data_IF_769535891619
#
_entry.id   IF_769535891619
#
_cell.length_a   1.000
_cell.length_b   1.000
_cell.length_c   1.000
_cell.angle_alpha   90.00
_cell.angle_beta   90.00
_cell.angle_gamma   90.00
#
_symmetry.space_group_name_H-M   'P 1'
#
loop_
_entity.id
_entity.type
_entity.pdbx_description
1 polymer ?
#
# COMPACT_ATOMS: atom_id res chain seq x y z
N UNK A 1 13.09 -1.51 8.86
CA UNK A 1 12.47 -2.05 10.06
C UNK A 1 12.75 -3.32 10.14
N UNK A 2 12.97 -3.90 11.56
CA UNK A 2 13.04 -4.87 12.43
C UNK A 2 14.39 -5.73 12.76
N UNK A 3 15.70 -4.75 12.36
CA UNK A 3 16.78 -5.04 12.71
C UNK A 3 16.85 -5.09 14.62
N UNK A 4 17.12 -5.42 14.88
CA UNK A 4 17.20 -6.02 16.97
C UNK A 4 18.35 -5.18 16.87
N UNK A 5 17.95 -4.50 18.01
CA UNK A 5 19.35 -2.93 18.75
C UNK A 5 20.39 -4.04 18.70
N UNK A 6 20.56 -5.00 19.48
CA UNK A 6 21.39 -5.38 19.72
C UNK A 6 23.10 -6.03 18.75
N UNK A 7 21.66 -5.33 17.28
CA UNK A 7 22.59 -6.06 15.85
C UNK A 7 22.98 -4.21 15.01
N UNK A 8 22.89 -3.33 15.50
CA UNK A 8 22.97 -1.92 15.66
C UNK A 8 24.51 -1.95 15.72
N UNK A 9 25.08 -1.14 14.80
CA UNK A 9 26.50 -0.62 15.01
C UNK A 9 26.63 0.71 15.89
N UNK A 10 27.69 0.41 16.60
CA UNK A 10 27.89 1.65 18.03
C UNK A 10 28.29 2.87 16.89
N UNK A 11 28.62 2.99 15.94
CA UNK A 11 28.62 3.90 15.07
C UNK A 11 27.14 4.61 14.77
N UNK A 12 26.03 4.06 13.99
CA UNK A 12 24.68 4.18 14.60
C UNK A 12 24.18 4.40 15.69
N UNK A 13 24.41 3.97 16.40
CA UNK A 13 23.92 4.02 18.14
C UNK A 13 24.22 5.25 18.44
N UNK A 14 25.16 5.97 18.26
CA UNK A 14 25.88 7.67 18.53
C UNK A 14 24.85 8.56 17.32
N UNK A 15 24.28 8.43 16.57
CA UNK A 15 23.47 8.77 15.42
C UNK A 15 22.01 8.77 15.59
N UNK A 16 21.18 8.10 16.73
CA UNK A 16 19.88 7.56 16.42
C UNK A 16 20.11 7.90 18.15
N UNK A 17 18.54 8.31 18.03
CA UNK A 17 18.13 8.43 19.48
C UNK A 17 17.22 7.23 19.87
N UNK A 18 16.87 6.32 20.79
CA UNK A 18 16.49 5.46 20.91
C UNK A 18 15.26 5.59 21.90
N UNK A 19 13.77 5.66 21.30
CA UNK A 19 12.48 5.97 22.53
C UNK A 19 12.38 4.83 22.50
N UNK A 20 11.44 4.40 23.92
CA UNK A 20 10.70 3.65 24.16
C UNK A 20 9.25 3.47 23.47
N UNK A 21 8.12 2.21 23.48
CA UNK A 21 7.08 2.53 22.22
C UNK A 21 5.76 3.19 23.49
N UNK A 22 5.18 3.67 23.02
CA UNK A 22 4.07 3.54 23.88
C UNK A 22 2.82 3.45 22.99
N UNK A 23 2.15 2.56 23.37
CA UNK A 23 1.23 1.86 22.45
C UNK A 23 -0.13 2.26 22.62
N UNK A 24 -0.39 2.99 24.11
CA UNK A 24 -1.36 3.53 24.36
C UNK A 24 -1.91 4.78 23.27
N UNK A 25 -0.81 5.30 23.47
CA UNK A 25 -0.37 6.96 22.47
C UNK A 25 -1.12 6.10 21.38
N UNK A 26 -0.28 5.38 20.64
CA UNK A 26 -0.26 5.16 19.28
C UNK A 26 -1.82 4.55 18.76
N UNK A 27 -2.22 3.79 19.72
CA UNK A 27 -3.86 3.55 19.51
C UNK A 27 -4.77 4.40 19.48
N UNK A 28 -4.41 5.50 20.79
CA UNK A 28 -5.33 6.68 20.36
C UNK A 28 -5.79 7.44 19.55
N UNK A 29 -4.39 7.63 19.27
CA UNK A 29 -3.66 8.60 17.65
C UNK A 29 -4.43 7.75 16.32
N UNK A 30 -4.16 6.34 16.01
CA UNK A 30 -4.64 5.94 15.20
C UNK A 30 -5.98 5.80 15.29
N UNK A 31 -6.86 5.70 16.44
CA UNK A 31 -8.38 5.37 16.80
C UNK A 31 -8.94 7.00 16.23
N UNK A 32 -8.02 8.37 16.43
CA UNK A 32 -8.43 9.98 16.03
C UNK A 32 -8.52 9.89 14.48
N UNK A 33 -7.38 9.15 13.91
CA UNK A 33 -7.42 9.15 12.92
C UNK A 33 -8.45 8.76 11.56
N UNK A 34 -8.89 7.75 12.19
CA UNK A 34 -9.54 6.72 11.38
C UNK A 34 -11.23 7.82 11.60
N UNK A 35 -11.40 8.15 13.49
CA UNK A 35 -12.61 8.63 13.49
C UNK A 35 -12.88 10.13 12.40
N UNK A 36 -11.98 10.77 12.43
CA UNK A 36 -11.44 11.92 10.97
C UNK A 36 -12.16 11.45 10.05
N UNK A 37 -11.50 10.23 9.44
CA UNK A 37 -11.89 10.05 7.82
C UNK A 37 -12.82 9.04 7.56
N UNK A 38 -13.71 8.83 8.96
CA UNK A 38 -14.79 8.46 8.65
C UNK A 38 -16.35 9.28 8.79
N UNK A 39 -15.95 10.35 8.89
CA UNK A 39 -16.42 11.43 8.87
C UNK A 39 -16.51 11.98 7.36
N UNK A 40 -16.27 11.41 6.18
CA UNK A 40 -15.79 11.97 4.76
C UNK A 40 -15.66 10.61 3.96
N UNK A 41 -16.09 9.50 4.60
CA UNK A 41 -16.60 7.88 3.84
C UNK A 41 -17.68 7.54 4.00
N UNK A 42 -17.89 6.52 3.48
CA UNK A 42 -19.16 5.74 3.47
C UNK A 42 -19.03 4.73 4.81
N UNK A 43 -17.42 4.27 4.19
CA UNK A 43 -17.18 2.75 4.67
C UNK A 43 -15.64 2.67 4.92
N UNK A 44 -15.18 2.58 5.79
CA UNK A 44 -13.98 2.42 6.40
C UNK A 44 -13.64 0.80 6.98
N UNK A 45 -12.25 0.56 6.22
CA UNK A 45 -12.05 -1.00 6.79
C UNK A 45 -10.25 -0.89 7.81
N UNK A 46 -10.09 -0.60 8.74
CA UNK A 46 -8.98 -0.86 9.35
C UNK A 46 -8.17 -1.85 8.89
N UNK A 47 -6.91 -1.91 8.84
CA UNK A 47 -6.18 -2.99 8.01
C UNK A 47 -5.42 -3.11 9.21
N UNK A 48 -4.21 -2.01 9.52
CA UNK A 48 -3.02 -1.97 10.85
C UNK A 48 -3.93 -0.35 11.69
N UNK A 49 -2.75 -0.54 12.67
CA UNK A 49 -2.68 0.85 13.19
C UNK A 49 -2.72 1.73 12.38
N UNK A 50 -2.17 1.89 11.64
CA UNK A 50 -1.76 3.56 10.64
C UNK A 50 -2.00 3.33 8.76
N UNK A 51 -3.21 1.54 8.58
CA UNK A 51 -3.48 2.28 7.48
C UNK A 51 -5.01 1.56 7.42
N UNK A 52 -6.04 1.69 6.62
CA UNK A 52 -7.24 1.39 5.94
C UNK A 52 -7.45 1.97 4.90
N UNK A 53 -8.85 0.79 4.66
CA UNK A 53 -8.97 1.25 2.85
C UNK A 53 -10.34 2.05 3.09
N UNK A 54 -11.19 2.64 2.62
CA UNK A 54 -12.10 3.40 1.62
C UNK A 54 -12.84 3.60 1.03
N UNK A 55 -14.16 3.43 1.41
CA UNK A 55 -14.99 3.55 0.24
C UNK A 55 -14.96 4.70 -0.49
N UNK A 56 -15.02 5.07 -2.16
CA UNK A 56 -15.36 6.36 -2.76
C UNK A 56 -16.02 6.13 -3.36
N UNK A 57 -16.98 5.35 -3.00
CA UNK A 57 -18.14 5.19 -4.74
C UNK A 57 -19.51 6.27 -4.06
N UNK A 58 -19.53 6.90 -5.25
CA UNK A 58 -20.54 8.12 -5.34
C UNK A 58 -19.59 9.83 -5.39
N UNK A 59 -18.73 9.76 -5.32
CA UNK A 59 -17.52 10.89 -5.06
C UNK A 59 -17.45 11.18 -6.66
N UNK A 60 -17.43 12.16 -7.07
CA UNK A 60 -17.37 12.25 -8.43
C UNK A 60 -16.19 12.99 -8.58
N UNK A 61 -15.39 13.81 -7.78
CA UNK A 61 -14.07 14.37 -8.01
C UNK A 61 -13.19 13.52 -6.58
N UNK A 62 -12.80 12.06 -6.79
CA UNK A 62 -12.19 12.00 -5.59
C UNK A 62 -10.93 11.96 -5.56
N UNK A 63 -10.03 12.26 -6.55
CA UNK A 63 -8.65 12.89 -5.77
C UNK A 63 -8.76 14.40 -5.39
N UNK A 64 -9.85 15.34 -5.42
CA UNK A 64 -10.00 16.63 -4.15
C UNK A 64 -10.84 15.76 -3.49
N UNK A 65 -11.44 15.07 -3.47
CA UNK A 65 -12.15 14.43 -2.23
C UNK A 65 -11.08 14.42 -1.15
N UNK A 66 -10.17 13.27 -1.61
CA UNK A 66 -9.41 12.76 -0.70
C UNK A 66 -8.34 13.92 -0.27
N UNK A 67 -7.64 14.46 -1.28
CA UNK A 67 -6.61 15.87 -0.64
C UNK A 67 -7.63 16.94 0.73
N UNK A 68 -8.75 16.80 0.72
CA UNK A 68 -9.72 17.48 1.82
C UNK A 68 -9.33 16.51 3.19
N UNK A 69 -9.78 15.12 3.17
CA UNK A 69 -9.30 13.94 3.91
C UNK A 69 -7.98 14.19 4.74
N UNK A 70 -7.14 14.25 3.22
CA UNK A 70 -5.68 14.48 4.17
C UNK A 70 -5.41 16.04 4.74
N UNK A 71 -5.88 17.05 4.49
CA UNK A 71 -5.97 17.94 5.04
C UNK A 71 -6.64 18.10 6.28
N UNK A 72 -7.63 17.60 6.51
CA UNK A 72 -8.27 17.99 7.85
C UNK A 72 -7.70 16.67 8.62
N UNK A 73 -7.09 15.58 8.39
CA UNK A 73 -6.63 14.37 9.37
C UNK A 73 -5.01 14.84 10.09
N UNK A 74 -4.67 15.80 8.90
CA UNK A 74 -3.19 16.44 9.08
C UNK A 74 -3.83 17.83 9.89
N UNK A 75 -4.72 18.72 10.10
CA UNK A 75 -5.26 19.35 11.11
C UNK A 75 -5.65 19.23 12.53
N UNK A 76 -6.41 18.18 12.45
CA UNK A 76 -7.02 17.55 13.51
C UNK A 76 -6.41 16.56 14.51
N UNK A 77 -4.94 16.21 14.01
CA UNK A 77 -5.00 14.83 14.52
C UNK A 77 -2.75 15.04 14.11
N UNK A 78 -2.60 16.58 13.97
CA UNK A 78 -1.21 16.62 13.68
C UNK A 78 -0.23 15.33 12.60
N UNK A 79 -0.82 14.23 12.10
CA UNK A 79 -0.45 12.95 11.60
C UNK A 79 -0.64 13.39 9.82
N UNK A 80 0.25 13.15 9.32
CA UNK A 80 0.18 13.40 7.51
C UNK A 80 0.00 12.09 7.06
N UNK A 81 -0.64 11.89 6.70
CA UNK A 81 -1.40 10.72 5.53
C UNK A 81 -1.25 10.48 4.36
N UNK A 82 -1.09 9.27 3.49
CA UNK A 82 -0.76 9.42 1.94
C UNK A 82 -2.14 8.61 1.68
N UNK A 83 -2.98 8.86 0.62
CA UNK A 83 -4.10 8.09 -0.03
C UNK A 83 -3.40 7.61 -1.64
N UNK A 84 -3.53 6.31 -1.68
CA UNK A 84 -3.84 5.53 -2.85
C UNK A 84 -5.29 5.09 -3.23
N UNK A 85 -5.66 5.65 -4.53
CA UNK A 85 -6.93 5.48 -5.13
C UNK A 85 -7.06 4.63 -6.48
N UNK A 86 -7.18 3.61 -5.97
CA UNK A 86 -7.58 2.65 -7.45
C UNK A 86 -8.51 1.65 -7.24
N UNK A 87 -9.25 0.74 -8.48
CA UNK A 87 -9.95 -0.16 -8.07
C UNK A 87 -9.68 -1.41 -7.68
N UNK A 88 -9.04 -2.19 -7.03
CA UNK A 88 -8.90 -3.03 -6.11
C UNK A 88 -7.65 -2.68 -5.25
N UNK A 89 -7.83 -3.80 -3.71
CA UNK A 89 -7.02 -3.37 -2.72
C UNK A 89 -5.63 -3.18 -3.15
N UNK A 90 -5.03 -3.87 -3.57
CA UNK A 90 -3.56 -4.80 -4.50
C UNK A 90 -3.24 -3.42 -4.92
N UNK A 91 -4.10 -2.90 -6.19
CA UNK A 91 -3.96 -1.64 -6.61
C UNK A 91 -3.95 -0.37 -5.98
N UNK A 92 -4.44 -0.25 -5.10
CA UNK A 92 -4.68 1.09 -3.89
C UNK A 92 -3.37 0.82 -2.99
N UNK A 93 -3.23 -0.17 -2.63
CA UNK A 93 -1.47 -0.09 -1.89
C UNK A 93 -0.17 0.18 -3.33
N UNK A 94 -0.17 -0.33 -4.28
CA UNK A 94 0.44 0.56 -5.20
C UNK A 94 -0.02 1.72 -5.64
N UNK A 95 -0.60 2.28 -5.97
CA UNK A 95 -0.98 3.82 -6.16
C UNK A 95 -0.91 4.52 -4.70
N UNK A 96 -0.80 4.16 -3.28
CA UNK A 96 -0.63 4.51 -1.99
C UNK A 96 0.90 4.84 -1.62
N UNK A 97 2.00 3.59 -2.34
CA UNK A 97 3.34 3.60 -2.32
C UNK A 97 4.08 4.88 -3.01
N UNK A 98 3.12 4.65 -4.28
CA UNK A 98 3.47 6.10 -5.52
C UNK A 98 2.91 7.44 -4.86
N UNK A 99 1.97 7.46 -4.03
CA UNK A 99 1.80 8.60 -3.56
C UNK A 99 2.88 8.88 -2.57
N UNK A 100 3.29 8.27 -1.93
CA UNK A 100 4.41 8.92 -0.73
C UNK A 100 5.19 8.72 -1.35
N UNK A 101 5.70 8.55 -2.42
CA UNK A 101 7.35 8.69 -3.06
C UNK A 101 7.45 9.67 -4.56
N UNK A 102 6.36 10.66 -4.49
CA UNK A 102 6.41 11.01 -6.02
C UNK A 102 5.68 12.29 -5.86
N UNK A 103 6.52 13.29 -5.54
CA UNK A 103 6.49 14.77 -4.98
C UNK A 103 5.09 15.69 -5.88
N UNK A 104 5.05 15.09 -7.07
CA UNK A 104 4.02 15.56 -7.66
C UNK A 104 2.59 14.91 -6.92
N UNK A 105 2.43 13.89 -6.94
CA UNK A 105 1.05 13.76 -6.58
C UNK A 105 0.46 14.57 -4.97
N UNK A 106 1.19 15.09 -4.47
CA UNK A 106 1.45 15.65 -3.37
C UNK A 106 0.19 14.77 -2.11
N UNK A 107 0.86 13.35 -2.31
CA UNK A 107 0.39 12.60 -0.81
C UNK A 107 -1.01 11.52 -1.73
N UNK A 108 -1.69 12.06 -2.83
CA UNK A 108 -3.05 11.21 -3.68
C UNK A 108 -2.56 11.10 -4.78
N UNK A 109 -2.40 9.86 -4.68
CA UNK A 109 -2.08 9.05 -6.29
C UNK A 109 -3.74 8.46 -6.62
N UNK A 110 -4.07 8.45 -7.84
CA UNK A 110 -5.01 7.98 -8.26
C UNK A 110 -4.63 6.66 -9.96
N UNK A 111 -4.78 5.58 -9.66
CA UNK A 111 -4.21 4.62 -10.88
C UNK A 111 -5.62 4.21 -11.26
N UNK A 112 -6.81 4.35 -11.86
CA UNK A 112 -7.47 3.71 -12.30
C UNK A 112 -8.47 4.16 -13.29
N UNK A 113 -8.44 5.45 -14.13
CA UNK A 113 -8.78 6.45 -15.03
C UNK A 113 -7.88 6.46 -16.18
N UNK A 114 -6.85 5.59 -15.91
CA UNK A 114 -5.57 5.73 -17.56
C UNK A 114 -5.15 4.02 -17.21
N UNK A 115 -4.86 3.40 -18.32
CA UNK A 115 -4.37 2.17 -18.97
C UNK A 115 -3.09 2.12 -19.24
N UNK A 116 -2.48 3.51 -19.58
CA UNK A 116 -1.19 3.43 -19.57
C UNK A 116 -0.50 4.19 -18.51
N UNK A 117 -1.15 5.05 -17.89
CA UNK A 117 -0.54 5.53 -16.77
C UNK A 117 -0.23 4.04 -15.45
N UNK A 118 -1.03 3.16 -15.61
CA UNK A 118 -0.93 1.66 -14.63
C UNK A 118 -0.57 1.16 -15.20
N UNK A 119 0.04 1.17 -16.14
CA UNK A 119 0.82 0.04 -17.25
C UNK A 119 2.19 0.41 -16.53
N UNK A 120 2.76 1.58 -16.65
CA UNK A 120 4.34 2.47 -16.58
C UNK A 120 4.07 2.32 -15.07
N UNK A 121 3.25 2.70 -14.40
CA UNK A 121 3.28 2.50 -12.79
C UNK A 121 3.52 0.69 -12.49
N UNK A 122 3.31 -0.30 -13.42
CA UNK A 122 3.48 -1.61 -12.39
C UNK A 122 4.24 -2.03 -13.05
N UNK A 123 5.19 -1.57 -14.02
CA UNK A 123 6.21 -1.70 -15.07
C UNK A 123 7.65 -1.02 -14.28
N UNK A 124 7.26 -0.06 -12.88
CA UNK A 124 8.51 0.41 -12.43
C UNK A 124 8.03 -0.25 -10.90
N UNK A 125 7.37 -0.79 -10.53
CA UNK A 125 7.50 -1.34 -9.33
C UNK A 125 7.51 -2.64 -8.89
N UNK A 126 8.70 -2.72 -8.21
CA UNK A 126 9.14 -4.22 -8.36
C UNK A 126 7.94 -5.22 -7.64
N UNK A 127 8.11 -6.23 -8.07
CA UNK A 127 7.40 -7.55 -7.51
C UNK A 127 7.40 -7.55 -5.95
N UNK A 128 8.63 -7.83 -5.65
CA UNK A 128 8.84 -7.89 -3.95
C UNK A 128 8.20 -6.95 -3.37
N UNK A 129 7.66 -5.56 -3.64
CA UNK A 129 6.57 -4.32 -2.58
C UNK A 129 5.61 -4.47 -2.75
N UNK A 130 5.11 -5.43 -3.72
CA UNK A 130 3.47 -5.82 -4.01
C UNK A 130 2.68 -6.60 -2.85
N UNK A 131 1.57 -5.64 -2.47
CA UNK A 131 1.36 -6.14 -1.13
C UNK A 131 1.03 -7.94 -1.30
N UNK A 132 0.80 -8.93 -0.27
CA UNK A 132 0.94 -10.40 -0.22
C UNK A 132 2.46 -10.86 -1.13
N UNK A 133 3.31 -10.30 -1.18
CA UNK A 133 4.66 -10.86 -1.95
C UNK A 133 5.48 -10.58 -0.73
N UNK A 134 5.60 -11.77 0.18
CA UNK A 134 7.03 -11.64 0.69
C UNK A 134 8.08 -11.75 0.00
N UNK A 135 9.28 -11.91 0.81
CA UNK A 135 10.68 -11.69 0.53
C UNK A 135 10.68 -13.17 -0.44
N UNK A 136 10.89 -14.29 0.36
CA UNK A 136 10.83 -15.70 -0.11
C UNK A 136 9.83 -15.90 -1.70
N UNK A 137 9.03 -15.24 -1.82
CA UNK A 137 7.88 -15.70 -2.65
C UNK A 137 8.54 -14.11 -3.79
N UNK A 138 8.87 -13.05 -3.94
CA UNK A 138 9.34 -12.58 -4.29
C UNK A 138 10.87 -13.29 -5.14
N UNK A 139 11.61 -13.51 -4.37
CA UNK A 139 12.91 -14.58 -4.87
C UNK A 139 12.76 -15.82 -5.75
N UNK A 140 11.73 -15.90 -5.65
CA UNK A 140 10.89 -17.34 -6.32
C UNK A 140 10.16 -16.95 -7.56
N UNK A 141 9.89 -15.55 -7.54
CA UNK A 141 9.03 -15.00 -8.95
C UNK A 141 10.02 -14.27 -9.43
N UNK A 142 11.49 -13.83 -9.00
CA UNK A 142 12.23 -13.25 -9.86
C UNK A 142 13.55 -14.08 -10.51
N UNK A 143 13.21 -15.52 -10.04
CA UNK A 143 13.97 -16.72 -10.19
C UNK A 143 12.95 -17.33 -11.44
N UNK A 144 11.72 -16.46 -11.58
CA UNK A 144 11.19 -17.14 -13.07
C UNK A 144 11.34 -16.09 -13.82
N UNK A 145 11.68 -14.93 -13.76
CA UNK A 145 11.67 -13.98 -15.05
C UNK A 145 10.47 -12.62 -14.27
N UNK A 146 9.92 -13.08 -13.17
CA UNK A 146 9.07 -11.72 -12.95
C UNK A 146 9.83 -10.81 -11.81
N UNK A 147 10.41 -10.06 -12.43
CA UNK A 147 10.70 -8.62 -11.94
C UNK A 147 9.63 -8.02 -11.33
N UNK A 148 8.53 -7.40 -12.27
CA UNK A 148 7.86 -6.36 -11.50
C UNK A 148 6.35 -6.85 -11.55
N UNK A 149 5.59 -5.74 -10.87
CA UNK A 149 4.34 -5.89 -10.54
C UNK A 149 3.35 -6.37 -12.01
N UNK A 150 4.02 -5.31 -12.94
CA UNK A 150 3.37 -5.47 -14.20
C UNK A 150 3.92 -7.06 -15.65
N UNK A 151 5.22 -7.93 -14.64
CA UNK A 151 5.33 -9.44 -15.11
C UNK A 151 4.57 -10.22 -14.21
N UNK A 152 4.04 -9.99 -13.37
CA UNK A 152 3.70 -10.56 -12.61
C UNK A 152 2.02 -10.74 -12.34
N UNK A 153 1.33 -9.17 -13.14
CA UNK A 153 0.01 -9.21 -13.82
C UNK A 153 -0.14 -10.40 -14.77
N UNK A 154 1.34 -10.17 -16.01
CA UNK A 154 0.94 -10.67 -17.17
C UNK A 154 1.10 -12.21 -17.02
N UNK A 155 1.47 -12.92 -15.90
CA UNK A 155 2.01 -14.52 -15.22
C UNK A 155 0.80 -14.89 -15.90
N UNK A 156 0.90 -16.00 -16.03
CA UNK A 156 -0.20 -17.01 -16.26
C UNK A 156 -0.35 -17.87 -15.42
N UNK A 157 -1.50 -17.54 -14.27
CA UNK A 157 -1.89 -18.05 -13.02
C UNK A 157 -1.83 -19.43 -13.10
N UNK A 158 -2.32 -20.63 -13.98
CA UNK A 158 -2.74 -21.78 -14.48
C UNK A 158 -1.19 -22.40 -14.13
N UNK A 159 -0.08 -21.37 -14.63
CA UNK A 159 1.74 -22.29 -14.59
C UNK A 159 2.33 -21.80 -13.35
N UNK A 160 2.03 -21.08 -12.74
CA UNK A 160 2.21 -20.65 -11.33
C UNK A 160 1.60 -21.54 -10.66
N UNK A 161 0.58 -22.13 -10.40
CA UNK A 161 -0.44 -22.65 -10.17
C UNK A 161 -0.06 -24.16 -9.83
N UNK A 162 0.72 -24.79 -11.15
CA UNK A 162 1.03 -26.30 -11.91
C UNK A 162 2.38 -26.34 -10.98
N UNK A 163 3.07 -25.50 -10.97
CA UNK A 163 4.40 -25.43 -10.21
C UNK A 163 4.49 -25.77 -8.55
N UNK A 164 3.30 -25.89 -8.24
CA UNK A 164 3.11 -26.05 -6.63
C UNK A 164 3.64 -25.34 -6.04
N UNK A 165 4.07 -24.47 -5.82
CA UNK A 165 5.19 -23.04 -5.13
C UNK A 165 4.68 -22.22 -4.78
N UNK A 166 3.26 -21.97 -4.87
CA UNK A 166 2.59 -20.20 -4.86
C UNK A 166 1.13 -20.62 -4.59
N UNK A 167 0.63 -20.09 -3.57
CA UNK A 167 -0.40 -20.48 -2.68
C UNK A 167 -1.96 -19.52 -3.41
N UNK A 168 -3.22 -19.76 -3.37
CA UNK A 168 -4.17 -19.20 -3.72
C UNK A 168 -4.49 -18.07 -3.55
N UNK A 169 -3.53 -17.06 -2.29
CA UNK A 169 -3.11 -15.67 -2.39
C UNK A 169 -2.48 -15.01 -2.83
N UNK A 170 -1.91 -15.65 -3.46
CA UNK A 170 -1.06 -14.71 -4.72
C UNK A 170 -1.72 -15.01 -5.99
N UNK A 171 -2.58 -15.99 -6.11
CA UNK A 171 -3.32 -15.97 -7.62
C UNK A 171 -4.41 -14.75 -7.53
N UNK A 172 -4.96 -14.64 -5.86
CA UNK A 172 -5.89 -13.24 -5.87
C UNK A 172 -5.27 -12.03 -6.18
N UNK A 173 -3.69 -11.87 -5.93
CA UNK A 173 -2.92 -10.88 -6.17
C UNK A 173 -3.01 -10.63 -7.95
N UNK A 174 -2.80 -11.87 -8.56
CA UNK A 174 -2.43 -11.43 -9.88
C UNK A 174 -3.52 -10.47 -10.48
N UNK A 175 -4.57 -12.05 -9.79
CA UNK A 175 -6.55 -11.06 -10.24
C UNK A 175 -6.47 -9.38 -9.84
N UNK A 176 -6.42 -9.50 -8.53
CA UNK A 176 -5.92 -7.70 -8.44
C UNK A 176 -5.46 -6.96 -8.77
N UNK A 177 -4.53 -7.17 -9.06
CA UNK A 177 -3.42 -6.48 -9.89
C UNK A 177 -4.15 -6.23 -11.66
N UNK A 178 -4.78 -7.17 -12.01
CA UNK A 178 -5.87 -6.88 -13.38
C UNK A 178 -7.24 -6.59 -13.33
N UNK A 179 -7.67 -6.20 -11.76
CA UNK A 179 -8.78 -4.98 -11.80
C UNK A 179 -10.32 -5.80 -11.15
N UNK A 180 -9.72 -7.04 -10.92
CA UNK A 180 -10.76 -7.92 -10.48
C UNK A 180 -10.64 -8.21 -8.51
N UNK A 181 -11.79 -7.27 -8.15
CA UNK A 181 -11.48 -7.22 -6.64
C UNK A 181 -12.05 -8.64 -5.89
N UNK A 182 -10.97 -9.20 -5.61
CA UNK A 182 -11.27 -10.69 -4.77
C UNK A 182 -10.30 -10.43 -3.33
N UNK A 183 -9.96 -9.88 -2.77
CA UNK A 183 -9.08 -9.99 -1.14
C UNK A 183 -10.03 -8.87 -0.68
#
# INVERSE_FOLDING_TARGET
MGIPTYQISLVILKQVTLLSSNYELYGDMSQRVFDTVRAYTADIEPYSIDEAFIALDGFVDVTSHCQQIRHVVKSDTGIPVSIGIASTRTLAKVSNHIAKKKIDYRGVCYLSDDESLLIDALKQFPVGNVWGVGLRIAEKLQSLGIQTAWDLRQANVKQIKQQQQFSVVLEHTVLELRGTACI
#
